data_IF_414084582233
#
_entry.id   IF_414084582233
#
_cell.length_a   1.000
_cell.length_b   1.000
_cell.length_c   1.000
_cell.angle_alpha   90.00
_cell.angle_beta   90.00
_cell.angle_gamma   90.00
#
_symmetry.space_group_name_H-M   'P 1'
#
loop_
_entity.id
_entity.type
_entity.pdbx_description
1 polymer ?
#
# COMPACT_ATOMS: atom_id res chain seq x y z
N UNK A 1 23.91 -18.93 0.38
CA UNK A 1 22.77 -18.74 -1.01
C UNK A 1 23.25 -17.37 -1.17
N UNK A 2 23.37 -16.89 -2.67
CA UNK A 2 23.69 -15.97 -2.71
C UNK A 2 21.90 -15.21 -2.94
N UNK A 3 21.53 -13.83 -2.94
CA UNK A 3 20.71 -13.02 -3.15
C UNK A 3 20.29 -13.15 -4.85
N UNK A 4 19.06 -13.10 -4.87
CA UNK A 4 18.99 -12.85 -6.48
C UNK A 4 18.83 -11.91 -7.36
N UNK A 5 18.45 -10.77 -6.20
CA UNK A 5 18.38 -8.95 -6.22
C UNK A 5 19.29 -8.59 -4.95
N UNK A 6 19.74 -7.60 -5.69
CA UNK A 6 20.51 -6.47 -4.55
C UNK A 6 20.05 -5.25 -4.71
N UNK A 7 19.80 -4.26 -3.89
CA UNK A 7 19.14 -3.42 -4.00
C UNK A 7 20.86 -2.11 -3.46
N UNK A 8 21.44 -1.68 -3.66
CA UNK A 8 22.49 -0.71 -3.45
C UNK A 8 21.71 1.11 -2.91
N UNK A 9 22.10 1.17 -1.53
CA UNK A 9 21.63 2.24 -0.96
C UNK A 9 22.57 3.72 -1.54
N UNK A 10 22.41 3.71 -3.04
CA UNK A 10 23.12 4.40 -3.67
C UNK A 10 22.00 5.74 -4.53
N UNK A 11 22.63 6.99 -5.19
CA UNK A 11 21.52 7.92 -5.56
C UNK A 11 20.82 7.45 -6.21
N UNK A 12 20.59 6.51 -7.47
CA UNK A 12 19.77 5.61 -8.45
C UNK A 12 18.54 5.03 -7.29
N UNK A 13 18.85 4.30 -6.21
CA UNK A 13 17.68 3.91 -5.41
C UNK A 13 17.33 4.72 -4.44
N UNK A 14 18.41 5.34 -3.34
CA UNK A 14 17.56 6.77 -2.83
C UNK A 14 16.94 7.43 -3.75
N UNK A 15 16.99 8.57 -4.14
CA UNK A 15 16.25 9.29 -5.01
C UNK A 15 14.96 8.73 -5.79
N UNK A 16 15.22 7.54 -6.30
CA UNK A 16 13.45 7.07 -6.94
C UNK A 16 12.99 6.61 -5.44
N UNK A 17 13.54 6.30 -4.14
CA UNK A 17 12.74 5.65 -3.05
C UNK A 17 11.93 7.58 -2.68
N UNK A 18 12.69 8.29 -2.54
CA UNK A 18 12.39 9.29 -1.88
C UNK A 18 11.45 10.48 -3.09
N UNK A 19 11.49 10.31 -4.27
CA UNK A 19 10.63 10.50 -5.38
C UNK A 19 9.18 9.66 -5.41
N UNK A 20 9.04 8.32 -5.04
CA UNK A 20 8.30 7.72 -4.91
C UNK A 20 7.87 8.27 -3.69
N UNK A 21 7.71 8.36 -2.54
CA UNK A 21 7.58 8.71 -1.04
C UNK A 21 7.01 10.32 -1.74
N UNK A 22 7.79 11.11 -2.29
CA UNK A 22 7.20 13.00 -2.63
C UNK A 22 5.42 12.87 -3.84
N UNK A 23 6.28 12.07 -4.36
CA UNK A 23 4.62 11.73 -5.40
C UNK A 23 3.43 11.11 -4.91
N UNK A 24 3.69 10.12 -3.90
CA UNK A 24 2.48 9.14 -3.05
C UNK A 24 1.71 10.26 -2.39
N UNK A 25 2.90 10.87 -1.35
CA UNK A 25 2.63 11.71 -1.11
C UNK A 25 1.35 13.04 -1.39
N UNK A 26 2.26 13.72 -2.47
CA UNK A 26 1.33 14.79 -3.31
C UNK A 26 -0.12 14.15 -4.24
N UNK A 27 -0.15 13.17 -4.35
CA UNK A 27 -1.24 12.44 -5.28
C UNK A 27 -2.28 12.27 -4.19
N UNK A 28 -2.25 12.04 -2.53
CA UNK A 28 -2.95 11.43 -1.70
C UNK A 28 -3.38 12.57 -1.44
N UNK A 29 -2.58 13.72 -1.34
CA UNK A 29 -2.88 15.15 -0.71
C UNK A 29 -4.05 15.80 -1.73
N UNK A 30 -3.63 16.02 -2.86
CA UNK A 30 -4.74 16.40 -3.93
C UNK A 30 -5.89 15.51 -4.16
N UNK A 31 -5.87 14.44 -3.77
CA UNK A 31 -6.74 13.74 -3.87
C UNK A 31 -7.83 14.11 -2.93
N UNK A 32 -7.40 13.55 -1.44
CA UNK A 32 -8.05 14.06 -0.66
C UNK A 32 -8.58 15.51 -0.70
N UNK A 33 -7.92 15.96 -0.65
CA UNK A 33 -8.34 17.73 -1.04
C UNK A 33 -9.22 18.13 -1.55
N UNK A 34 -9.09 17.30 -2.81
CA UNK A 34 -10.30 17.69 -4.15
C UNK A 34 -11.70 16.44 -3.10
N UNK A 35 -11.64 15.20 -3.17
CA UNK A 35 -13.08 14.63 -1.89
C UNK A 35 -13.66 15.37 -1.01
N UNK A 36 -12.70 15.60 0.22
CA UNK A 36 -13.08 16.88 0.96
C UNK A 36 -13.37 17.68 0.94
N UNK A 37 -12.89 19.02 0.34
CA UNK A 37 -13.36 20.27 -0.39
C UNK A 37 -14.40 20.26 -0.93
N UNK A 38 -14.45 19.97 -2.33
CA UNK A 38 -15.33 19.86 -3.07
C UNK A 38 -16.58 19.49 -2.94
N UNK A 39 -16.60 17.81 -2.31
CA UNK A 39 -18.03 17.41 -1.72
C UNK A 39 -18.43 18.52 -0.78
N UNK A 40 -17.87 19.17 0.23
CA UNK A 40 -18.00 19.99 1.22
C UNK A 40 -19.00 21.03 0.32
N UNK A 41 -17.91 21.51 -0.70
CA UNK A 41 -18.32 22.80 -1.52
C UNK A 41 -19.66 22.60 -2.58
N UNK A 42 -19.96 21.38 -2.93
CA UNK A 42 -21.14 20.94 -3.49
C UNK A 42 -22.29 20.66 -2.08
N UNK A 43 -22.00 20.49 -1.03
CA UNK A 43 -23.37 20.44 0.03
C UNK A 43 -23.28 21.76 0.09
N UNK A 44 -22.31 22.70 0.81
CA UNK A 44 -23.52 23.94 1.03
C UNK A 44 -23.89 25.44 -0.42
N UNK A 45 -23.29 24.46 -1.62
CA UNK A 45 -24.13 25.10 -2.34
C UNK A 45 -25.35 24.66 -3.03
N UNK A 46 -25.93 23.55 -2.74
CA UNK A 46 -26.77 23.09 -2.90
C UNK A 46 -26.52 22.30 -4.46
N UNK A 47 -25.06 21.59 -4.61
CA UNK A 47 -25.41 21.08 -5.84
C UNK A 47 -24.13 21.14 -6.80
N UNK A 48 -24.37 23.82 -6.73
CA UNK A 48 -24.03 23.77 -7.67
C UNK A 48 -22.86 24.97 -7.29
N UNK A 49 -21.57 24.12 -7.08
CA UNK A 49 -20.14 24.87 -6.39
C UNK A 49 -20.16 25.57 -7.62
N UNK A 50 -19.39 26.87 -7.26
CA UNK A 50 -18.61 27.62 -8.42
C UNK A 50 -17.46 27.19 -8.97
N UNK A 51 -16.88 27.62 -9.93
CA UNK A 51 -15.64 27.07 -10.70
C UNK A 51 -14.07 27.66 -9.93
N UNK A 52 -14.80 28.26 -9.25
CA UNK A 52 -13.62 28.94 -7.92
C UNK A 52 -13.45 27.97 -6.65
N UNK A 53 -15.09 27.55 -6.52
CA UNK A 53 -14.82 26.87 -5.07
C UNK A 53 -13.60 25.33 -5.58
N UNK A 54 -13.98 24.88 -7.25
CA UNK A 54 -13.72 23.72 -7.49
C UNK A 54 -11.88 24.05 -8.10
N UNK A 55 -12.03 24.82 -8.44
CA UNK A 55 -10.03 25.59 -7.98
C UNK A 55 -9.51 25.04 -6.64
N UNK A 56 -9.98 25.89 -5.77
CA UNK A 56 -10.07 25.77 -4.45
C UNK A 56 -9.66 24.46 -4.16
N UNK A 57 -10.73 23.73 -4.29
CA UNK A 57 -10.78 22.24 -4.00
C UNK A 57 -9.62 21.15 -4.58
N UNK A 58 -8.95 21.58 -5.53
CA UNK A 58 -8.18 20.72 -6.39
C UNK A 58 -7.02 21.77 -6.83
N UNK A 59 -5.76 21.52 -5.06
CA UNK A 59 -5.00 22.39 -5.47
C UNK A 59 -3.75 21.85 -6.91
N UNK A 60 -3.25 22.30 -6.86
CA UNK A 60 -1.63 22.63 -8.23
C UNK A 60 -1.03 20.93 -7.62
N UNK A 61 -0.54 20.60 -8.42
CA UNK A 61 -0.27 19.04 -8.11
C UNK A 61 1.55 19.35 -8.12
N UNK A 62 2.19 20.19 -6.62
CA UNK A 62 3.49 20.83 -6.92
C UNK A 62 4.27 19.29 -6.59
N UNK A 63 3.90 18.73 -5.70
CA UNK A 63 4.60 18.01 -5.00
C UNK A 63 4.75 16.31 -6.19
N UNK A 64 3.57 15.76 -6.34
CA UNK A 64 3.52 14.98 -7.38
C UNK A 64 4.28 15.46 -8.60
N UNK A 65 4.25 16.31 -8.85
CA UNK A 65 5.10 16.54 -10.07
C UNK A 65 6.86 16.47 -9.45
N UNK A 66 6.59 16.98 -8.68
CA UNK A 66 8.20 17.16 -8.22
C UNK A 66 9.12 16.03 -7.89
N UNK A 67 7.90 14.72 -7.22
CA UNK A 67 8.51 13.75 -7.09
C UNK A 67 8.42 12.70 -8.27
N UNK A 68 7.75 13.04 -9.54
CA UNK A 68 8.24 12.14 -10.31
C UNK A 68 9.44 13.37 -11.33
N UNK A 69 10.04 14.08 -11.06
CA UNK A 69 11.51 14.76 -11.57
C UNK A 69 12.68 14.02 -11.02
N UNK A 70 12.39 14.10 -9.37
CA UNK A 70 13.18 13.58 -8.47
C UNK A 70 13.52 11.62 -9.12
N UNK A 71 12.37 10.93 -9.32
CA UNK A 71 12.28 9.82 -9.40
C UNK A 71 12.36 9.33 -11.04
N UNK A 72 12.44 10.57 -11.98
CA UNK A 72 13.36 10.69 -13.25
C UNK A 72 14.61 10.54 -13.10
N UNK A 73 15.31 11.49 -12.51
CA UNK A 73 16.73 11.83 -12.17
C UNK A 73 17.09 10.46 -11.41
N UNK A 74 16.81 9.57 -11.29
CA UNK A 74 17.39 8.93 -10.32
C UNK A 74 17.51 7.84 -11.75
N UNK A 75 17.63 7.67 -12.52
CA UNK A 75 17.90 7.19 -13.90
C UNK A 75 19.02 7.36 -14.46
N UNK A 76 19.38 8.61 -14.21
CA UNK A 76 20.66 9.23 -14.44
C UNK A 76 22.23 8.82 -13.53
N UNK A 77 21.95 8.15 -12.79
CA UNK A 77 22.83 7.23 -11.77
C UNK A 77 22.53 5.83 -12.05
N UNK A 78 24.01 5.22 -11.86
CA UNK A 78 24.04 3.49 -12.09
C UNK A 78 23.59 3.07 -10.48
N UNK A 79 23.28 1.81 -11.21
CA UNK A 79 23.05 0.78 -10.11
C UNK A 79 24.09 0.03 -9.38
N UNK A 80 24.99 0.47 -9.44
CA UNK A 80 26.28 0.06 -8.81
C UNK A 80 26.22 1.12 -7.67
N UNK A 81 25.54 1.95 -7.37
CA UNK A 81 25.18 2.98 -6.06
C UNK A 81 26.56 3.88 -6.34
N UNK A 82 27.28 4.19 -7.45
CA UNK A 82 27.94 5.24 -8.01
C UNK A 82 27.87 6.36 -8.12
N UNK A 83 28.34 7.56 -8.05
CA UNK A 83 27.68 8.88 -8.66
C UNK A 83 27.67 9.04 -9.85
N UNK A 84 28.42 8.51 -11.16
CA UNK A 84 28.86 9.16 -12.21
C UNK A 84 27.41 8.50 -13.26
N UNK A 85 26.99 10.31 -13.59
CA UNK A 85 26.20 10.04 -14.59
C UNK A 85 26.23 8.98 -15.29
N UNK A 86 24.94 8.11 -15.76
CA UNK A 86 24.96 7.16 -16.76
C UNK A 86 24.03 7.86 -17.48
N UNK A 87 24.77 8.16 -18.96
CA UNK A 87 23.49 8.52 -20.34
C UNK A 87 23.06 7.33 -21.31
N UNK A 88 23.01 6.29 -20.48
CA UNK A 88 22.25 5.32 -21.25
C UNK A 88 21.13 5.32 -22.17
N UNK A 89 20.81 5.47 -23.27
CA UNK A 89 19.61 5.49 -24.08
C UNK A 89 18.40 4.99 -23.33
N UNK A 90 18.02 3.86 -22.79
CA UNK A 90 16.94 2.97 -22.17
C UNK A 90 16.88 4.22 -21.03
N UNK A 91 17.76 4.38 -20.40
CA UNK A 91 18.10 5.60 -19.30
C UNK A 91 17.22 6.87 -19.36
N UNK A 92 17.60 7.20 -20.88
CA UNK A 92 17.12 8.86 -20.86
C UNK A 92 15.60 7.96 -21.47
N UNK A 93 14.87 6.97 -22.02
CA UNK A 93 14.31 6.67 -22.36
C UNK A 93 12.71 6.47 -21.26
N UNK A 94 13.65 6.04 -20.14
CA UNK A 94 13.18 6.13 -18.73
C UNK A 94 12.76 7.17 -18.17
N UNK A 95 13.31 8.04 -18.43
CA UNK A 95 13.57 9.50 -18.03
C UNK A 95 12.13 10.38 -18.44
N UNK A 96 12.30 10.00 -20.16
CA UNK A 96 10.68 10.34 -20.47
C UNK A 96 9.47 10.02 -20.52
N UNK A 97 9.70 9.00 -19.83
CA UNK A 97 8.50 8.22 -19.63
C UNK A 97 8.21 8.80 -18.44
N UNK A 98 8.63 8.59 -17.51
CA UNK A 98 8.65 9.92 -16.10
C UNK A 98 7.85 10.45 -16.20
N UNK A 99 8.32 12.00 -16.78
CA UNK A 99 8.38 12.90 -17.47
C UNK A 99 6.93 13.24 -17.91
N UNK A 100 6.75 12.05 -19.28
CA UNK A 100 5.41 12.12 -19.62
C UNK A 100 3.85 11.49 -18.97
N UNK A 101 4.38 10.68 -17.72
CA UNK A 101 3.35 10.67 -16.60
C UNK A 101 3.15 11.78 -15.60
N UNK A 102 4.04 12.11 -15.11
CA UNK A 102 4.26 13.54 -14.62
C UNK A 102 3.04 14.58 -15.03
N UNK A 103 3.61 15.11 -16.10
CA UNK A 103 2.28 16.01 -17.10
C UNK A 103 1.56 15.73 -17.27
N UNK A 104 1.02 14.17 -17.80
CA UNK A 104 -0.36 13.20 -18.34
C UNK A 104 -1.03 13.62 -17.08
N UNK A 105 -1.09 13.08 -15.63
CA UNK A 105 -1.70 12.85 -14.91
C UNK A 105 -1.50 14.07 -13.79
N UNK A 106 -1.05 14.88 -14.02
CA UNK A 106 -1.71 16.32 -13.03
C UNK A 106 -2.25 17.48 -13.97
N UNK A 107 -1.65 18.55 -14.74
CA UNK A 107 -2.29 19.53 -15.35
C UNK A 107 -3.63 19.11 -16.36
N UNK A 108 -3.31 18.28 -17.17
CA UNK A 108 -4.61 18.01 -18.46
C UNK A 108 -5.53 16.95 -17.33
N UNK A 109 -4.96 15.90 -16.80
CA UNK A 109 -6.12 15.47 -16.03
C UNK A 109 -6.55 16.00 -15.33
N UNK A 110 -6.39 16.56 -14.75
CA UNK A 110 -6.80 17.72 -13.48
C UNK A 110 -7.97 18.83 -14.08
N UNK A 111 -7.60 19.07 -15.16
CA UNK A 111 -8.68 19.85 -15.53
C UNK A 111 -9.49 19.01 -16.31
N UNK A 112 -9.34 18.11 -16.92
CA UNK A 112 -10.18 16.92 -17.12
C UNK A 112 -11.42 16.82 -16.42
N UNK A 113 -10.82 16.52 -14.88
CA UNK A 113 -11.78 15.40 -13.86
C UNK A 113 -13.06 16.70 -13.33
N UNK A 114 -11.99 17.60 -13.04
CA UNK A 114 -12.90 18.85 -12.47
C UNK A 114 -14.36 19.20 -13.46
N UNK A 115 -13.91 19.65 -14.33
CA UNK A 115 -14.73 20.36 -15.59
C UNK A 115 -15.68 18.91 -16.72
N UNK A 116 -14.98 17.72 -16.03
CA UNK A 116 -16.13 16.66 -15.99
C UNK A 116 -15.76 16.19 -17.94
N UNK A 117 -14.90 16.64 -18.01
CA UNK A 117 -14.53 16.52 -19.73
C UNK A 117 -14.40 14.76 -19.92
N UNK A 118 -14.98 14.09 -20.30
CA UNK A 118 -15.00 12.93 -20.52
C UNK A 118 -14.03 12.22 -21.72
N UNK A 119 -14.37 12.72 -22.83
CA UNK A 119 -13.54 12.82 -24.16
C UNK A 119 -12.03 12.81 -23.57
N UNK A 120 -11.38 13.75 -23.29
CA UNK A 120 -9.88 14.61 -22.66
C UNK A 120 -9.88 13.28 -21.62
N UNK A 121 -10.32 13.06 -20.93
CA UNK A 121 -9.79 11.89 -19.69
C UNK A 121 -9.36 10.33 -20.11
N UNK A 122 -10.62 10.33 -21.50
CA UNK A 122 -10.42 8.48 -21.67
C UNK A 122 -8.82 9.03 -22.74
N UNK A 123 -8.58 10.01 -23.57
CA UNK A 123 -7.31 10.02 -24.16
C UNK A 123 -6.58 10.16 -23.01
N UNK A 124 -5.97 11.36 -21.95
CA UNK A 124 -5.31 11.12 -21.21
C UNK A 124 -5.01 10.00 -20.25
N UNK A 125 -5.82 8.81 -20.34
CA UNK A 125 -6.34 7.68 -19.23
C UNK A 125 -5.09 6.71 -20.26
N UNK A 126 -5.52 6.92 -21.42
CA UNK A 126 -4.82 5.99 -22.33
C UNK A 126 -3.18 6.20 -22.42
N UNK A 127 -2.95 7.25 -22.75
CA UNK A 127 -1.92 8.00 -22.29
C UNK A 127 -0.75 7.31 -20.81
N UNK A 128 -1.68 7.37 -20.18
CA UNK A 128 -1.69 7.01 -18.85
C UNK A 128 -0.86 5.92 -19.13
N UNK A 129 -1.44 4.86 -19.78
CA UNK A 129 -1.07 3.50 -19.08
C UNK A 129 -0.38 3.05 -20.53
N UNK A 130 -0.30 3.67 -21.58
CA UNK A 130 0.54 3.58 -22.75
C UNK A 130 2.47 4.11 -22.19
N UNK A 131 2.42 5.06 -21.43
CA UNK A 131 3.53 5.53 -20.45
C UNK A 131 4.08 4.37 -19.37
N UNK A 132 3.01 4.47 -18.87
CA UNK A 132 3.35 2.94 -17.83
C UNK A 132 3.94 1.85 -18.87
N UNK A 133 3.78 1.59 -19.74
CA UNK A 133 4.00 0.24 -20.55
C UNK A 133 5.47 1.02 -20.72
N UNK A 134 5.23 2.16 -21.71
CA UNK A 134 6.61 2.77 -22.03
C UNK A 134 7.89 2.53 -21.13
N UNK A 135 7.37 3.11 -19.62
CA UNK A 135 8.12 3.11 -18.64
C UNK A 135 8.78 1.88 -18.01
N UNK A 136 7.73 0.75 -17.92
CA UNK A 136 7.79 -0.48 -17.64
C UNK A 136 9.25 -1.52 -18.68
N UNK A 137 9.06 -1.17 -19.85
CA UNK A 137 9.91 -1.98 -20.95
C UNK A 137 11.34 -1.15 -20.75
N UNK A 138 11.08 0.24 -20.55
CA UNK A 138 12.30 1.08 -20.91
C UNK A 138 13.27 0.67 -19.44
N UNK A 139 12.69 0.55 -18.01
CA UNK A 139 13.21 0.25 -16.46
C UNK A 139 13.91 -1.05 -16.92
N UNK A 140 13.16 -2.08 -17.74
CA UNK A 140 13.21 -3.69 -17.19
C UNK A 140 14.23 -3.79 -18.08
N UNK A 141 14.42 -3.20 -20.04
CA UNK A 141 15.72 -3.15 -20.40
C UNK A 141 16.92 -2.23 -19.84
N UNK A 142 16.64 -1.13 -19.18
CA UNK A 142 17.72 -0.82 -18.92
C UNK A 142 18.59 -1.09 -17.16
N UNK A 143 17.99 -2.16 -16.80
CA UNK A 143 18.35 -2.98 -15.59
C UNK A 143 19.05 -3.69 -15.78
N UNK A 144 18.55 -4.83 -17.04
CA UNK A 144 19.80 -5.82 -17.83
C UNK A 144 19.43 -7.38 -16.49
N UNK A 145 18.45 -6.79 -15.32
CA UNK A 145 18.52 -8.29 -14.37
C UNK A 145 17.41 -9.39 -15.36
N UNK A 146 17.54 -9.72 -16.43
CA UNK A 146 16.73 -10.30 -16.62
C UNK A 146 14.78 -10.19 -16.79
N UNK A 147 14.45 -11.16 -16.61
CA UNK A 147 12.79 -11.61 -16.56
C UNK A 147 12.23 -11.04 -15.25
N UNK A 148 13.34 -10.93 -14.27
CA UNK A 148 13.41 -10.25 -12.92
C UNK A 148 12.39 -8.74 -12.99
N UNK A 149 13.52 -8.32 -13.54
CA UNK A 149 13.41 -7.01 -13.62
C UNK A 149 11.55 -6.70 -14.47
N UNK A 150 11.35 -7.10 -15.37
CA UNK A 150 9.93 -7.14 -16.24
C UNK A 150 8.80 -8.02 -15.60
N UNK A 151 8.85 -8.63 -14.49
CA UNK A 151 7.83 -9.36 -13.75
C UNK A 151 7.86 -8.45 -12.65
N UNK A 152 8.86 -7.46 -12.14
CA UNK A 152 8.25 -6.50 -11.08
C UNK A 152 7.82 -5.34 -11.36
N UNK A 153 8.16 -5.01 -12.43
CA UNK A 153 8.00 -3.78 -13.15
C UNK A 153 6.81 -3.86 -13.83
N UNK A 154 6.30 -4.49 -14.29
CA UNK A 154 4.90 -5.04 -14.60
C UNK A 154 3.95 -4.96 -13.90
N UNK A 155 4.08 -6.06 -13.01
CA UNK A 155 3.56 -6.21 -11.47
C UNK A 155 3.30 -4.87 -11.31
N UNK A 156 4.19 -4.03 -10.83
CA UNK A 156 4.18 -2.65 -10.30
C UNK A 156 3.36 -1.71 -10.76
N UNK A 157 3.43 -1.82 -11.96
CA UNK A 157 2.32 -0.67 -13.21
C UNK A 157 1.17 -1.49 -13.01
N UNK A 158 0.82 -2.52 -13.03
CA UNK A 158 -0.35 -3.60 -13.03
C UNK A 158 -0.90 -2.87 -11.66
N UNK A 159 -0.54 -3.16 -10.61
CA UNK A 159 -0.93 -2.82 -9.28
C UNK A 159 -1.37 -1.16 -9.21
N UNK A 160 -0.41 -0.51 -9.57
CA UNK A 160 -0.55 1.06 -9.53
C UNK A 160 -2.13 1.42 -10.86
N UNK A 161 -2.05 1.10 -11.56
CA UNK A 161 -3.31 1.43 -12.81
C UNK A 161 -4.48 0.72 -12.03
N UNK A 162 -4.56 -0.46 -11.30
CA UNK A 162 -5.95 -0.98 -10.70
C UNK A 162 -6.07 -0.12 -9.19
N UNK A 163 -4.80 0.25 -8.70
CA UNK A 163 -5.18 1.20 -7.74
C UNK A 163 -6.23 2.47 -7.69
N UNK A 164 -5.52 3.06 -8.87
CA UNK A 164 -6.25 4.36 -9.57
C UNK A 164 -7.96 3.65 -9.27
N UNK A 165 -7.87 2.74 -10.85
CA UNK A 165 -9.52 2.31 -10.68
C UNK A 165 -10.12 1.97 -9.94
N UNK A 166 -9.68 1.30 -8.46
CA UNK A 166 -10.33 1.44 -7.58
C UNK A 166 -10.72 2.21 -6.58
N UNK A 167 -10.02 3.18 -6.30
CA UNK A 167 -9.88 4.48 -5.66
C UNK A 167 -10.73 5.45 -6.61
N UNK A 168 -10.64 5.78 -7.76
CA UNK A 168 -11.50 6.66 -8.46
C UNK A 168 -13.12 6.14 -8.51
N UNK A 169 -13.16 4.70 -8.27
CA UNK A 169 -14.59 4.12 -8.24
C UNK A 169 -15.01 4.23 -6.62
N UNK A 170 -14.26 4.20 -5.50
CA UNK A 170 -14.88 4.24 -4.28
C UNK A 170 -15.25 5.80 -3.04
N UNK A 171 -14.19 6.41 -3.90
CA UNK A 171 -13.91 8.04 -3.59
C UNK A 171 -15.27 9.14 -3.63
N UNK A 172 -14.90 9.78 -2.89
CA UNK A 172 -16.24 11.41 -3.44
C UNK A 172 -16.53 11.77 -4.24
N UNK A 173 -15.49 11.91 -4.60
CA UNK A 173 -15.54 13.21 -6.24
C UNK A 173 -14.82 12.31 -7.31
N UNK A 174 -15.24 11.21 -7.33
CA UNK A 174 -14.71 9.93 -8.34
C UNK A 174 -15.19 10.28 -9.39
N UNK A 175 -15.77 8.47 -10.28
CA UNK A 175 -16.71 8.35 -11.49
C UNK A 175 -18.17 8.87 -10.91
N UNK A 176 -19.16 9.17 -9.77
CA UNK A 176 -19.95 9.64 -10.01
C UNK A 176 -19.64 11.11 -10.02
N UNK A 177 -18.63 11.86 -9.47
CA UNK A 177 -18.63 13.29 -9.67
C UNK A 177 -18.53 13.05 -11.56
N UNK A 178 -18.16 12.62 -12.39
CA UNK A 178 -17.96 12.39 -13.75
C UNK A 178 -19.21 12.04 -14.15
N UNK A 179 -19.89 11.36 -13.86
CA UNK A 179 -21.09 10.82 -14.52
C UNK A 179 -22.06 11.70 -13.97
N UNK A 180 -22.42 11.76 -12.70
CA UNK A 180 -23.69 12.18 -12.41
C UNK A 180 -23.66 13.34 -11.89
N UNK A 181 -22.24 14.39 -12.30
CA UNK A 181 -21.65 15.67 -10.87
C UNK A 181 -22.12 15.97 -9.83
N UNK A 182 -22.22 14.76 -8.84
CA UNK A 182 -22.59 14.74 -7.50
C UNK A 182 -21.36 14.05 -6.83
N UNK A 183 -21.46 13.77 -5.41
CA UNK A 183 -20.39 13.29 -4.77
C UNK A 183 -21.10 11.63 -4.85
N UNK A 184 -19.76 10.30 -4.37
CA UNK A 184 -20.46 9.39 -4.14
C UNK A 184 -20.99 9.60 -2.76
N UNK A 185 -22.43 9.23 -2.79
CA UNK A 185 -23.42 9.05 -1.40
C UNK A 185 -22.62 8.18 -0.65
N UNK A 186 -22.22 6.92 -0.74
CA UNK A 186 -21.59 5.81 -0.14
C UNK A 186 -19.72 5.63 -0.49
N UNK A 187 -19.21 6.50 -0.04
CA UNK A 187 -17.87 5.96 -0.35
C UNK A 187 -17.31 4.87 0.74
N UNK A 188 -16.50 4.04 -0.26
CA UNK A 188 -16.21 3.35 0.55
C UNK A 188 -14.68 3.36 1.46
N UNK A 189 -14.31 3.29 2.13
CA UNK A 189 -12.51 3.61 2.89
C UNK A 189 -11.91 2.57 2.81
N UNK A 190 -12.11 1.45 3.09
CA UNK A 190 -11.64 -0.04 3.14
C UNK A 190 -11.87 -0.97 1.92
N UNK A 191 -10.84 -0.24 0.64
CA UNK A 191 -10.68 -0.55 -0.30
C UNK A 191 -9.58 -1.03 -0.81
N UNK A 192 -9.09 -2.52 -1.65
CA UNK A 192 -8.10 -2.24 -2.17
C UNK A 192 -6.97 -1.36 -3.15
N UNK A 193 -7.50 -0.01 -2.93
CA UNK A 193 -7.07 1.07 -3.88
C UNK A 193 -5.45 1.81 -3.20
N UNK A 194 -5.54 2.19 -2.08
CA UNK A 194 -4.23 2.39 -1.75
C UNK A 194 -3.06 1.12 -1.25
N UNK A 195 -3.60 0.27 -0.34
CA UNK A 195 -2.57 -0.72 -0.65
C UNK A 195 -1.60 -1.12 -1.66
N UNK A 196 -2.48 -1.34 -2.83
CA UNK A 196 -2.28 -1.75 -4.33
C UNK A 196 -0.98 -0.63 -4.89
N UNK A 197 -1.63 0.77 -4.55
CA UNK A 197 -0.88 2.10 -4.84
C UNK A 197 0.70 1.52 -4.38
N UNK A 198 1.20 1.39 -3.01
CA UNK A 198 2.17 1.06 -1.99
C UNK A 198 2.59 -0.03 -2.50
N UNK A 199 2.40 -1.25 -2.52
CA UNK A 199 2.82 -2.25 -3.58
C UNK A 199 3.23 -2.54 -4.82
N UNK A 200 2.43 -1.34 -5.46
CA UNK A 200 2.91 -1.64 -6.82
C UNK A 200 4.13 -0.72 -7.39
N UNK A 201 3.98 0.58 -6.25
CA UNK A 201 5.18 1.11 -6.21
C UNK A 201 6.51 0.56 -5.72
N UNK A 202 6.78 -0.01 -4.35
CA UNK A 202 7.44 -1.04 -4.05
C UNK A 202 7.97 -2.12 -4.74
N UNK A 203 7.42 -2.58 -5.81
CA UNK A 203 7.40 -3.50 -6.57
C UNK A 203 8.12 -3.02 -7.71
N UNK A 204 7.87 -1.67 -8.35
CA UNK A 204 8.26 -1.04 -9.60
C UNK A 204 9.55 -0.68 -8.83
N UNK A 205 9.69 -0.56 -7.75
CA UNK A 205 11.17 0.07 -7.28
C UNK A 205 12.31 -0.81 -7.60
N UNK A 206 11.92 -2.09 -6.91
CA UNK A 206 12.69 -3.09 -7.12
C UNK A 206 12.73 -3.79 -8.28
N UNK A 207 12.40 -3.34 -9.64
CA UNK A 207 12.70 -3.49 -10.59
C UNK A 207 13.75 -2.77 -11.05
N UNK A 208 13.24 -1.41 -10.67
CA UNK A 208 14.29 -0.38 -11.46
C UNK A 208 15.33 -0.24 -10.55
N UNK A 209 15.74 -0.57 -9.56
CA UNK A 209 16.88 -0.22 -8.57
C UNK A 209 17.64 -1.68 -8.62
N UNK A 210 17.09 -2.63 -8.40
CA UNK A 210 17.55 -4.35 -8.83
C UNK A 210 18.79 -4.20 -9.16
N UNK A 211 19.96 -5.10 -9.16
CA UNK A 211 21.23 -5.59 -9.16
C UNK A 211 21.58 -6.87 -8.97
N UNK A 212 22.23 -7.81 -9.77
CA UNK A 212 23.03 -9.13 -9.39
C UNK A 212 24.31 -8.61 -8.87
N UNK A 213 24.85 -7.65 -8.72
CA UNK A 213 26.06 -7.70 -8.18
C UNK A 213 25.92 -8.21 -6.91
N UNK A 214 27.47 -8.57 -6.43
CA UNK A 214 28.60 -9.38 -5.09
C UNK A 214 28.12 -8.72 -4.09
N UNK A 215 27.80 -6.97 -4.12
CA UNK A 215 27.92 -6.76 -2.60
C UNK A 215 26.66 -5.48 -2.33
N UNK A 216 26.07 -5.74 -1.56
CA UNK A 216 25.00 -4.29 -1.40
C UNK A 216 24.27 -4.37 -0.38
N UNK A 217 23.30 -3.66 -0.14
CA UNK A 217 22.98 -3.26 1.56
C UNK A 217 21.48 -3.66 1.76
N UNK A 218 20.50 -4.10 0.61
CA UNK A 218 19.20 -4.69 0.50
C UNK A 218 19.21 -5.82 -0.25
N UNK A 219 19.48 -7.61 0.66
CA UNK A 219 19.21 -8.41 -0.44
C UNK A 219 17.90 -9.01 -0.36
N UNK A 220 17.52 -9.59 -1.58
CA UNK A 220 16.13 -9.82 -2.19
C UNK A 220 16.64 -11.15 -2.72
N UNK A 221 16.08 -12.15 -1.67
CA UNK A 221 15.83 -13.83 -2.08
C UNK A 221 14.78 -14.38 -3.35
N UNK A 222 14.47 -14.74 -3.96
CA UNK A 222 13.65 -15.68 -4.99
C UNK A 222 13.30 -17.01 -4.19
N UNK A 223 13.27 -17.16 -2.78
CA UNK A 223 12.61 -18.14 -2.05
C UNK A 223 11.62 -18.85 -1.45
N UNK A 224 11.25 -19.58 -1.02
CA UNK A 224 9.94 -20.21 -0.43
C UNK A 224 9.49 -18.98 1.05
N UNK A 225 10.80 -18.99 1.81
CA UNK A 225 10.75 -18.03 2.59
C UNK A 225 9.70 -16.85 2.34
N UNK A 226 10.57 -16.09 1.35
CA UNK A 226 10.41 -14.53 1.09
C UNK A 226 9.16 -14.89 0.26
N UNK A 227 8.50 -15.49 -0.69
CA UNK A 227 7.55 -15.39 -0.90
C UNK A 227 6.65 -16.08 -0.02
N UNK A 228 6.13 -17.04 0.89
CA UNK A 228 5.65 -17.21 2.14
C UNK A 228 5.11 -15.82 2.97
N UNK A 229 6.57 -15.10 3.17
CA UNK A 229 6.56 -14.12 4.43
C UNK A 229 5.26 -12.90 3.31
N UNK A 230 6.12 -12.70 1.91
CA UNK A 230 5.09 -11.64 1.31
C UNK A 230 3.72 -11.97 1.06
N UNK A 231 3.56 -13.38 1.17
CA UNK A 231 2.26 -13.77 0.39
C UNK A 231 1.09 -13.80 1.74
N UNK A 232 1.75 -14.00 3.11
CA UNK A 232 1.13 -14.05 3.92
C UNK A 232 1.00 -12.35 4.69
N UNK A 233 2.09 -11.86 4.54
CA UNK A 233 2.15 -10.47 5.27
C UNK A 233 1.27 -9.07 4.70
N UNK A 234 1.58 -9.28 3.29
CA UNK A 234 0.86 -8.60 2.25
C UNK A 234 -0.74 -8.57 1.69
N UNK A 235 -0.73 -10.30 1.79
CA UNK A 235 -2.01 -10.56 1.87
C UNK A 235 -3.25 -10.98 3.25
N UNK A 236 -2.10 -10.56 4.24
CA UNK A 236 -3.00 -10.46 5.11
C UNK A 236 -3.98 -8.90 4.96
N UNK A 237 -2.87 -7.71 4.68
CA UNK A 237 -3.77 -6.51 3.85
C UNK A 237 -5.09 -6.94 3.63
N UNK A 238 -5.96 -7.54 2.41
CA UNK A 238 -6.91 -8.22 1.71
C UNK A 238 -7.73 -8.32 2.48
N UNK A 239 -7.50 -9.61 3.39
CA UNK A 239 -8.38 -10.42 4.21
C UNK A 239 -9.00 -9.04 4.99
N UNK A 240 -7.94 -8.82 6.31
CA UNK A 240 -8.30 -7.37 6.50
C UNK A 240 -9.71 -6.56 6.16
N UNK A 241 -9.47 -6.02 4.95
CA UNK A 241 -10.38 -5.39 4.45
C UNK A 241 -11.66 -5.88 3.95
N UNK A 242 -11.76 -7.02 3.08
CA UNK A 242 -12.85 -7.78 3.01
C UNK A 242 -13.67 -7.75 4.48
N UNK A 243 -12.98 -8.27 5.45
CA UNK A 243 -14.06 -8.16 7.02
C UNK A 243 -14.54 -6.73 7.42
N UNK A 244 -13.70 -5.36 6.97
CA UNK A 244 -13.59 -4.85 7.65
C UNK A 244 -15.02 -3.66 6.71
N UNK A 245 -15.03 -4.22 5.49
CA UNK A 245 -15.71 -3.97 4.43
C UNK A 245 -16.99 -4.40 4.61
N UNK A 246 -17.05 -5.49 4.56
CA UNK A 246 -18.52 -6.43 4.92
C UNK A 246 -18.96 -5.72 6.21
N UNK A 247 -18.07 -5.36 7.46
CA UNK A 247 -18.89 -4.32 8.46
C UNK A 247 -19.37 -3.84 8.38
N UNK A 248 -18.71 -2.48 7.53
CA UNK A 248 -18.80 -1.08 7.22
C UNK A 248 -19.91 -0.73 6.16
N UNK A 249 -20.44 -2.13 5.41
CA UNK A 249 -21.83 -2.29 4.40
C UNK A 249 -22.80 -2.76 4.99
N UNK A 250 -22.98 -3.55 6.66
CA UNK A 250 -24.15 -3.86 6.73
C UNK A 250 -24.10 -5.11 7.91
N UNK A 251 -22.97 -5.85 6.95
CA UNK A 251 -22.85 -7.44 7.41
C UNK A 251 -23.51 -8.08 8.63
N UNK A 252 -24.49 -8.79 8.75
CA UNK A 252 -25.00 -9.14 10.02
C UNK A 252 -23.97 -10.02 10.77
N UNK A 253 -23.07 -9.87 11.87
CA UNK A 253 -22.00 -10.50 12.88
C UNK A 253 -23.06 -11.92 13.41
N UNK A 254 -22.20 -12.70 12.68
CA UNK A 254 -22.35 -14.22 13.32
C UNK A 254 -20.87 -14.61 13.50
N UNK A 255 -21.15 -15.49 14.83
CA UNK A 255 -19.73 -15.81 15.49
C UNK A 255 -18.69 -15.20 15.72
N UNK A 256 -17.82 -15.41 14.81
CA UNK A 256 -16.52 -14.40 14.61
C UNK A 256 -16.27 -14.29 12.74
N UNK A 257 -17.24 -13.49 12.46
CA UNK A 257 -17.51 -13.10 11.64
C UNK A 257 -18.50 -12.42 10.63
N UNK A 258 -18.83 -11.81 9.70
CA UNK A 258 -20.34 -11.33 9.06
C UNK A 258 -20.56 -12.71 8.28
N UNK A 259 -22.03 -12.43 7.54
CA UNK A 259 -23.11 -13.49 7.20
C UNK A 259 -22.41 -14.18 5.90
N UNK A 260 -21.60 -13.47 5.33
CA UNK A 260 -20.66 -13.91 3.71
C UNK A 260 -21.43 -13.41 3.11
N UNK A 261 -22.27 -12.27 3.18
CA UNK A 261 -22.82 -11.54 2.02
C UNK A 261 -22.76 -10.80 0.68
N UNK A 262 -21.33 -10.75 1.66
CA UNK A 262 -20.63 -9.38 0.49
C UNK A 262 -19.93 -10.35 -0.46
N UNK A 263 -18.64 -11.18 0.36
CA UNK A 263 -17.59 -12.04 0.08
C UNK A 263 -17.89 -13.19 0.37
N UNK A 264 -18.60 -13.96 1.04
CA UNK A 264 -19.26 -15.31 1.28
C UNK A 264 -18.53 -15.57 2.97
N UNK A 265 -18.78 -16.82 3.26
CA UNK A 265 -18.49 -17.05 4.92
C UNK A 265 -17.25 -17.19 5.00
N UNK A 266 -16.66 -17.78 4.28
CA UNK A 266 -14.92 -17.91 4.29
C UNK A 266 -14.38 -16.59 4.57
N UNK A 267 -13.60 -15.88 3.88
CA UNK A 267 -13.44 -14.32 3.33
C UNK A 267 -14.06 -13.48 4.51
N UNK A 268 -15.07 -13.55 4.95
CA UNK A 268 -15.85 -12.86 5.90
C UNK A 268 -16.03 -13.29 7.38
N UNK A 269 -14.97 -14.11 7.92
CA UNK A 269 -14.46 -15.22 8.98
C UNK A 269 -13.08 -14.83 9.40
N UNK A 270 -13.00 -15.36 11.00
CA UNK A 270 -11.34 -14.78 11.19
C UNK A 270 -10.88 -16.06 10.32
N UNK A 271 -11.18 -16.89 9.54
CA UNK A 271 -10.03 -18.23 9.39
C UNK A 271 -8.97 -17.75 8.35
N UNK A 272 -9.32 -17.00 7.36
CA UNK A 272 -8.32 -16.80 6.37
C UNK A 272 -7.20 -15.66 7.20
N UNK A 273 -7.85 -14.87 8.14
CA UNK A 273 -6.89 -14.46 9.07
C UNK A 273 -5.86 -14.94 9.65
N UNK A 274 -6.74 -15.78 10.45
CA UNK A 274 -5.55 -16.66 11.43
C UNK A 274 -4.75 -17.68 10.16
N UNK A 275 -4.76 -17.82 8.82
CA UNK A 275 -4.03 -18.55 7.91
C UNK A 275 -2.83 -17.96 7.72
N UNK A 276 -3.38 -16.46 7.14
CA UNK A 276 -2.20 -15.92 6.65
C UNK A 276 -1.27 -15.16 8.17
N UNK A 277 -1.86 -15.17 9.21
CA UNK A 277 -0.70 -15.14 10.73
C UNK A 277 -0.02 -16.46 10.60
N UNK A 278 -0.54 -18.01 10.78
CA UNK A 278 0.15 -19.11 11.24
C UNK A 278 1.11 -19.05 9.92
N UNK A 279 0.82 -18.70 8.57
CA UNK A 279 1.60 -19.03 7.21
C UNK A 279 2.70 -18.00 7.35
N UNK A 280 2.81 -16.34 7.78
CA UNK A 280 3.69 -15.56 8.24
C UNK A 280 4.45 -16.06 9.31
N UNK A 281 3.90 -16.66 10.47
CA UNK A 281 4.83 -17.44 11.06
C UNK A 281 6.04 -18.76 10.44
N UNK A 282 5.07 -19.76 9.98
CA UNK A 282 5.91 -20.69 9.48
C UNK A 282 6.89 -20.49 8.32
N UNK A 283 6.74 -19.26 7.75
CA UNK A 283 8.29 -18.68 7.27
C UNK A 283 9.22 -18.75 8.01
N UNK A 284 9.27 -18.07 9.43
CA UNK A 284 10.76 -18.34 10.12
C UNK A 284 11.18 -19.40 10.15
N UNK A 285 10.48 -20.40 9.65
CA UNK A 285 10.54 -22.17 9.55
C UNK A 285 11.83 -22.79 8.47
N UNK A 286 12.03 -21.76 7.55
CA UNK A 286 12.62 -22.03 6.14
C UNK A 286 13.62 -21.39 6.03
N UNK A 287 15.03 -21.97 5.43
CA UNK A 287 15.97 -21.38 5.35
C UNK A 287 16.12 -20.55 4.47
N UNK A 288 17.03 -19.87 4.02
CA UNK A 288 17.05 -18.88 3.04
C UNK A 288 17.19 -20.01 1.17
N UNK A 289 18.08 -21.04 1.94
CA UNK A 289 18.20 -22.10 0.55
C UNK A 289 17.17 -23.54 0.49
N UNK A 290 16.32 -23.06 1.33
CA UNK A 290 14.34 -23.08 1.40
C UNK A 290 14.62 -24.58 1.74
N UNK A 291 15.64 -25.26 2.63
CA UNK A 291 15.79 -26.02 3.56
C UNK A 291 14.54 -25.84 4.86
N UNK A 292 14.41 -27.23 5.22
CA UNK A 292 13.82 -26.54 7.22
C UNK A 292 14.96 -25.99 8.04
N UNK A 293 14.43 -24.97 9.29
CA UNK A 293 15.42 -24.83 9.47
C UNK A 293 15.56 -25.71 11.04
N UNK A 294 16.50 -25.81 11.57
CA UNK A 294 16.74 -26.86 12.90
C UNK A 294 15.97 -25.58 13.77
N UNK A 295 14.61 -26.19 14.28
CA UNK A 295 13.62 -24.94 15.18
C UNK A 295 13.96 -24.79 16.25
N UNK A 296 14.52 -23.55 16.26
CA UNK A 296 15.18 -22.97 17.94
C UNK A 296 13.46 -22.39 18.93
N UNK A 297 14.12 -21.93 20.14
CA UNK A 297 13.25 -21.38 20.45
C UNK A 297 12.74 -20.33 19.94
N UNK A 298 13.11 -19.60 19.33
CA UNK A 298 13.08 -18.20 18.60
C UNK A 298 11.69 -18.77 17.44
N UNK A 299 11.96 -18.87 16.80
CA UNK A 299 11.14 -19.79 15.74
C UNK A 299 9.50 -20.03 16.06
N UNK A 300 9.64 -21.21 17.49
CA UNK A 300 8.32 -21.30 18.09
C UNK A 300 7.80 -20.15 18.99
N UNK A 301 8.55 -19.41 19.21
CA UNK A 301 8.07 -17.47 19.83
C UNK A 301 7.33 -16.67 18.87
N UNK A 302 7.47 -16.99 17.54
CA UNK A 302 7.71 -16.05 16.27
C UNK A 302 5.96 -16.62 16.03
N UNK A 303 6.22 -18.02 15.84
CA UNK A 303 5.10 -18.45 15.21
C UNK A 303 3.63 -18.75 16.20
N UNK A 304 4.41 -18.60 17.84
CA UNK A 304 3.08 -18.56 18.79
C UNK A 304 2.45 -17.37 18.54
N UNK A 305 3.17 -16.20 18.63
CA UNK A 305 2.97 -14.59 18.49
C UNK A 305 2.04 -14.42 17.26
N UNK A 306 2.83 -14.53 16.07
CA UNK A 306 1.71 -14.67 15.35
C UNK A 306 0.42 -15.09 15.39
N UNK A 307 -0.20 -16.54 15.99
CA UNK A 307 -1.27 -17.18 16.75
C UNK A 307 -2.13 -16.10 17.57
N UNK A 308 -1.30 -15.44 18.49
CA UNK A 308 -2.10 -14.84 19.66
C UNK A 308 -2.61 -13.39 18.54
N UNK A 309 -1.24 -13.17 17.96
CA UNK A 309 -1.56 -11.71 17.07
C UNK A 309 -3.43 -12.35 16.28
N UNK A 310 -3.14 -13.30 15.47
CA UNK A 310 -4.44 -13.82 14.79
C UNK A 310 -5.90 -13.56 15.61
N UNK A 311 -5.58 -14.20 16.69
CA UNK A 311 -6.76 -14.56 18.06
C UNK A 311 -7.40 -13.16 18.76
N UNK A 312 -6.27 -12.39 18.84
CA UNK A 312 -6.61 -11.02 19.47
C UNK A 312 -6.47 -10.11 18.64
N UNK A 313 -6.75 -9.62 17.34
CA UNK A 313 -6.96 -8.43 16.21
C UNK A 313 -8.53 -9.73 15.60
N UNK A 314 -8.34 -10.78 15.44
CA UNK A 314 -9.61 -11.47 14.39
C UNK A 314 -10.54 -11.67 15.13
N UNK A 315 -10.42 -12.39 16.64
CA UNK A 315 -11.05 -12.92 17.60
C UNK A 315 -11.34 -11.45 18.18
N UNK A 316 -10.70 -11.04 19.07
CA UNK A 316 -11.26 -10.67 20.32
C UNK A 316 -11.56 -8.89 20.08
N UNK A 317 -10.61 -8.31 19.30
CA UNK A 317 -10.53 -6.88 18.99
C UNK A 317 -11.98 -6.76 18.13
N UNK A 318 -11.85 -7.85 16.75
CA UNK A 318 -13.53 -7.26 16.00
C UNK A 318 -14.83 -8.16 16.62
N UNK A 319 -14.26 -8.90 17.31
CA UNK A 319 -16.02 -8.80 18.08
C UNK A 319 -16.09 -7.76 19.20
N UNK A 320 -15.21 -7.00 19.89
CA UNK A 320 -15.28 -6.02 20.42
C UNK A 320 -16.10 -4.80 19.52
N UNK A 321 -15.23 -4.75 18.41
CA UNK A 321 -15.74 -3.63 17.10
C UNK A 321 -17.54 -4.07 16.86
N UNK A 322 -17.65 -5.29 16.53
CA UNK A 322 -18.96 -6.11 15.79
C UNK A 322 -20.39 -4.96 17.13
N UNK A 323 -19.74 -6.14 18.43
CA UNK A 323 -20.72 -5.64 19.61
C UNK A 323 -20.95 -4.17 20.06
N UNK A 324 -20.07 -3.34 19.27
CA UNK A 324 -19.59 -1.76 19.63
C UNK A 324 -19.10 -1.35 20.86
N UNK A 325 -18.46 -2.15 21.52
CA UNK A 325 -17.78 -2.30 22.94
C UNK A 325 -16.09 -1.65 22.93
N UNK A 326 -16.60 -0.33 22.88
CA UNK A 326 -15.41 0.22 23.01
C UNK A 326 -13.81 0.63 24.17
N UNK A 327 -14.58 -0.48 25.64
CA UNK A 327 -13.85 -0.70 26.27
C UNK A 327 -12.89 -1.98 26.45
N UNK A 328 -13.72 -2.58 25.43
CA UNK A 328 -13.12 -4.53 25.18
C UNK A 328 -11.75 -4.08 24.24
N UNK A 329 -12.50 -3.21 23.10
CA UNK A 329 -11.43 -2.70 22.38
C UNK A 329 -10.07 -2.02 22.13
N UNK A 330 -10.11 -0.94 23.14
CA UNK A 330 -9.15 -0.09 24.19
C UNK A 330 -8.04 -1.42 24.60
N UNK A 331 -8.91 -2.43 25.27
CA UNK A 331 -7.97 -3.40 26.17
C UNK A 331 -7.35 -4.44 25.30
N UNK A 332 -8.25 -4.69 24.45
CA UNK A 332 -7.76 -5.70 23.36
C UNK A 332 -6.38 -4.88 21.93
N UNK A 333 -6.65 -4.00 21.95
CA UNK A 333 -6.24 -2.89 21.42
C UNK A 333 -4.48 -3.18 21.50
N UNK A 334 -4.33 -2.70 23.18
CA UNK A 334 -3.04 -2.48 23.45
C UNK A 334 -2.31 -4.07 23.78
N UNK A 335 -3.04 -4.95 23.93
CA UNK A 335 -2.29 -6.39 24.11
C UNK A 335 -1.80 -6.73 22.41
N UNK A 336 -2.61 -6.29 21.53
CA UNK A 336 -1.94 -6.24 20.13
C UNK A 336 -0.93 -5.35 19.71
N UNK A 337 -0.60 -4.05 20.06
CA UNK A 337 0.20 -3.58 20.16
C UNK A 337 1.31 -3.97 21.28
N UNK A 338 1.72 -4.84 22.32
CA UNK A 338 2.70 -5.78 23.07
C UNK A 338 3.08 -6.74 22.25
N UNK A 339 1.85 -7.40 21.35
CA UNK A 339 2.32 -8.52 20.50
C UNK A 339 3.10 -7.90 18.98
N UNK A 340 2.75 -6.90 18.82
CA UNK A 340 3.37 -6.12 17.72
C UNK A 340 5.16 -5.98 17.89
N UNK A 341 5.22 -5.41 19.10
CA UNK A 341 6.66 -5.17 19.66
C UNK A 341 7.42 -6.53 19.89
N UNK A 342 6.75 -7.49 20.78
CA UNK A 342 7.32 -9.21 21.05
C UNK A 342 8.10 -9.41 19.40
N UNK A 343 6.67 -9.82 18.59
CA UNK A 343 6.77 -10.04 16.92
C UNK A 343 8.13 -9.04 16.74
N UNK A 344 8.20 -8.02 16.74
CA UNK A 344 9.35 -6.73 15.91
C UNK A 344 10.86 -7.09 16.62
N UNK A 345 10.55 -7.57 17.67
CA UNK A 345 11.77 -7.85 18.59
C UNK A 345 12.23 -9.61 18.83
N UNK A 346 11.29 -10.34 17.92
CA UNK A 346 11.49 -11.65 17.39
C UNK A 346 12.11 -12.12 16.65
N UNK A 347 11.57 -11.25 15.35
CA UNK A 347 12.65 -11.03 13.88
C UNK A 347 13.61 -9.98 13.69
N UNK A 348 13.75 -9.05 14.64
CA UNK A 348 14.71 -8.33 14.55
C UNK A 348 15.84 -9.05 15.20
N UNK A 349 15.52 -10.29 16.40
CA UNK A 349 16.78 -10.76 17.11
C UNK A 349 17.82 -10.29 17.11
N UNK A 350 18.55 -11.18 16.17
CA UNK A 350 20.24 -10.75 15.45
C UNK A 350 20.36 -9.38 14.67
N UNK A 351 19.47 -8.36 14.89
CA UNK A 351 20.21 -7.30 14.22
C UNK A 351 20.02 -6.63 13.33
N UNK A 352 21.13 -5.81 12.68
CA UNK A 352 21.33 -5.64 10.78
C UNK A 352 19.80 -5.20 10.65
N UNK A 353 19.46 -5.06 8.97
CA UNK A 353 18.97 -4.32 8.53
C UNK A 353 16.74 -5.06 8.99
N UNK A 354 17.01 -6.12 9.43
CA UNK A 354 15.87 -6.62 9.90
C UNK A 354 15.14 -6.24 11.37
N UNK A 355 16.30 -5.94 12.10
CA UNK A 355 15.71 -4.79 13.39
C UNK A 355 15.07 -3.85 12.90
N UNK A 356 15.70 -2.90 11.79
CA UNK A 356 14.99 -1.83 11.35
C UNK A 356 13.61 -2.01 10.79
N UNK A 357 13.35 -2.55 9.62
CA UNK A 357 12.34 -2.79 9.25
C UNK A 357 11.64 -3.56 9.66
N UNK A 358 11.79 -4.76 11.11
CA UNK A 358 10.91 -5.08 11.54
C UNK A 358 10.25 -4.04 12.72
N UNK A 359 10.72 -3.07 13.65
CA UNK A 359 10.12 -2.13 14.42
C UNK A 359 9.61 -1.03 13.19
N UNK A 360 9.98 -0.89 12.19
CA UNK A 360 9.06 0.74 11.58
C UNK A 360 8.36 -0.29 11.03
N UNK A 361 8.20 -1.32 10.41
CA UNK A 361 6.79 -2.16 9.47
C UNK A 361 5.68 -2.36 10.99
N UNK A 362 6.17 -2.56 12.47
CA UNK A 362 5.22 -2.74 13.07
C UNK A 362 4.80 -1.49 14.17
N UNK A 363 5.88 -0.33 13.90
CA UNK A 363 5.11 1.16 13.89
C UNK A 363 4.37 1.58 12.83
N UNK A 364 4.59 0.94 11.87
CA UNK A 364 3.31 1.48 10.78
C UNK A 364 2.10 0.94 9.95
N UNK A 365 2.31 -0.88 10.65
CA UNK A 365 0.83 -1.08 10.93
C UNK A 365 0.22 -0.85 11.93
N UNK A 366 0.86 -0.43 13.28
CA UNK A 366 -0.15 -0.19 14.27
C UNK A 366 -0.85 1.29 13.79
N UNK A 367 0.21 2.19 13.35
CA UNK A 367 -0.23 3.52 12.59
C UNK A 367 -1.61 3.62 11.49
N UNK A 368 -1.10 2.55 10.67
CA UNK A 368 -1.91 2.38 9.70
C UNK A 368 -3.12 1.97 10.24
N UNK A 369 -3.85 1.13 11.21
CA UNK A 369 -4.75 0.47 11.97
C UNK A 369 -5.54 1.24 12.24
N UNK A 370 -4.81 2.28 12.71
CA UNK A 370 -5.46 3.67 14.10
C UNK A 370 -6.00 4.48 13.72
N UNK A 371 -5.51 4.80 11.81
CA UNK A 371 -5.77 5.99 10.94
C UNK A 371 -7.08 5.46 10.58
N UNK A 372 -6.88 4.10 9.84
CA UNK A 372 -8.22 3.76 9.13
C UNK A 372 -9.55 3.38 9.71
N UNK A 373 -9.42 3.02 11.18
CA UNK A 373 -10.25 2.76 12.74
C UNK A 373 -11.08 4.54 12.66
N UNK A 374 -10.17 5.43 12.57
CA UNK A 374 -11.11 6.73 12.47
C UNK A 374 -11.63 7.20 11.60
N UNK A 375 -11.27 6.61 10.18
CA UNK A 375 -11.68 7.92 9.05
C UNK A 375 -12.64 6.64 8.78
N UNK A 376 -12.73 5.59 8.48
CA UNK A 376 -13.55 4.24 7.96
C UNK A 376 -15.11 4.68 8.75
N UNK A 377 -16.31 4.22 7.60
CA UNK A 377 -17.91 4.25 8.15
C UNK A 377 -18.21 3.68 9.51
N UNK A 378 -17.85 2.31 9.76
CA UNK A 378 -18.40 2.19 10.89
C UNK A 378 -16.97 1.51 12.04
N UNK A 379 -16.27 2.32 12.18
CA UNK A 379 -14.87 2.13 12.80
C UNK A 379 -15.16 3.14 14.10
N UNK A 380 -14.19 3.67 15.20
CA UNK A 380 -14.43 4.87 16.63
C UNK A 380 -15.58 5.46 16.39
N UNK A 381 -15.95 6.27 15.49
CA UNK A 381 -17.06 6.77 15.47
C UNK A 381 -18.54 6.01 15.56
N UNK A 382 -18.81 4.83 14.74
CA UNK A 382 -19.95 4.15 15.21
C UNK A 382 -20.13 3.35 16.61
N UNK A 383 -18.86 2.91 17.16
CA UNK A 383 -18.49 2.14 18.50
C UNK A 383 -19.49 3.19 19.61
N UNK A 384 -18.58 4.08 19.69
CA UNK A 384 -19.34 5.51 19.92
C UNK A 384 -20.07 6.26 20.25
N UNK A 385 -20.94 6.48 19.28
CA UNK A 385 -22.61 7.10 18.66
C UNK A 385 -23.21 5.96 17.89
N UNK A 386 -23.35 4.90 17.87
CA UNK A 386 -24.06 3.76 17.24
C UNK A 386 -24.60 4.05 16.03
N UNK A 387 -23.47 5.07 15.15
CA UNK A 387 -24.51 5.96 13.60
C UNK A 387 -23.09 5.59 12.74
N UNK A 388 -23.56 5.61 11.44
CA UNK A 388 -22.23 5.56 10.49
C UNK A 388 -21.43 6.65 10.45
N UNK A 389 -20.52 6.73 10.66
CA UNK A 389 -19.44 7.73 10.30
C UNK A 389 -19.73 8.72 9.40
N UNK A 390 -20.58 10.49 9.73
CA UNK A 390 -21.32 11.32 8.20
C UNK A 390 -19.96 11.63 7.76
N UNK A 391 -18.88 11.05 7.87
CA UNK A 391 -17.75 12.02 6.53
C UNK A 391 -16.30 10.74 6.70
N UNK A 392 -17.00 10.01 5.64
CA UNK A 392 -15.41 8.62 5.66
C UNK A 392 -14.60 9.16 4.91
N UNK A 393 -13.50 8.96 5.27
CA UNK A 393 -12.15 9.24 4.45
C UNK A 393 -10.96 8.46 3.55
N UNK A 394 -11.59 8.04 2.18
CA UNK A 394 -11.38 7.11 1.17
C UNK A 394 -9.74 7.43 1.05
N UNK A 395 -9.10 8.37 1.23
CA UNK A 395 -7.85 8.59 1.30
C UNK A 395 -7.08 8.80 2.66
N UNK A 396 -7.32 7.60 3.39
CA UNK A 396 -6.97 7.81 4.88
C UNK A 396 -5.15 7.41 4.52
N UNK A 397 -4.04 8.24 5.50
CA UNK A 397 -3.20 7.63 5.76
C UNK A 397 -3.19 6.52 5.75
N UNK A 398 -3.76 5.87 6.76
CA UNK A 398 -3.99 4.03 6.88
C UNK A 398 -3.55 3.35 6.40
N UNK A 399 -4.15 3.67 5.02
CA UNK A 399 -4.10 2.44 3.92
C UNK A 399 -2.95 2.46 3.91
N UNK A 400 -1.86 3.11 2.85
CA UNK A 400 -0.50 3.24 2.84
C UNK A 400 0.19 2.45 3.71
N UNK A 401 0.25 3.35 5.27
CA UNK A 401 0.91 3.09 6.56
C UNK A 401 0.97 1.56 6.96
N UNK A 402 -0.45 1.05 6.80
CA UNK A 402 -1.00 -0.25 7.09
C UNK A 402 0.30 -1.26 6.00
N UNK A 403 0.04 -0.84 4.65
CA UNK A 403 0.75 -2.05 3.60
C UNK A 403 2.16 -1.85 3.84
N UNK A 404 3.03 -0.47 3.65
CA UNK A 404 3.92 0.02 3.59
C UNK A 404 4.78 -1.13 5.25
N UNK A 405 3.82 -1.00 6.30
CA UNK A 405 4.61 -2.21 7.36
C UNK A 405 4.57 -3.36 7.19
N UNK A 406 3.28 -3.63 6.21
CA UNK A 406 3.49 -5.35 5.65
C UNK A 406 5.06 -5.53 4.61
N UNK A 407 4.79 -5.09 4.42
CA UNK A 407 6.09 -4.92 3.02
C UNK A 407 7.12 -4.78 4.31
N UNK A 408 7.55 -3.90 4.64
CA UNK A 408 8.35 -3.53 5.67
C UNK A 408 8.84 -5.52 7.17
N UNK A 409 7.91 -5.54 7.72
CA UNK A 409 7.82 -6.80 8.19
C UNK A 409 8.29 -8.05 7.60
N UNK A 410 7.79 -8.39 5.88
CA UNK A 410 7.88 -8.91 5.64
C UNK A 410 9.40 -9.24 4.73
N UNK A 411 9.98 -7.95 4.53
CA UNK A 411 11.47 -7.86 4.31
C UNK A 411 12.27 -8.25 5.51
N UNK A 412 11.68 -7.93 6.55
CA UNK A 412 12.62 -8.40 8.04
C UNK A 412 12.83 -10.09 8.41
N UNK A 413 11.69 -10.72 7.66
CA UNK A 413 11.30 -11.68 7.62
C UNK A 413 12.23 -12.31 6.79
N UNK A 414 12.49 -11.95 5.22
CA UNK A 414 12.94 -12.47 4.61
C UNK A 414 14.25 -12.53 4.33
N UNK A 415 15.23 -11.45 5.06
CA UNK A 415 16.65 -11.69 5.78
C UNK A 415 17.28 -12.57 6.48
N UNK A 416 18.40 -13.72 6.23
CA UNK A 416 19.09 -14.36 7.06
C UNK A 416 18.63 -14.10 8.60
N UNK A 417 18.56 -15.22 9.27
CA UNK A 417 18.33 -15.12 10.82
C UNK A 417 19.88 -15.83 11.22
N UNK A 418 21.13 -15.36 11.40
CA UNK A 418 21.97 -15.25 11.85
C UNK A 418 22.36 -15.95 13.27
#
# INVERSE_FOLDING_TARGET
MNPNLIIEFGPRSLLSLAGILILMGGVWYVDRTWDEKASAAYERTNGNPSDKDLDTAFPFPIAFILGWIIFAAAYLFPLNGGTTLDFNPLNIAAIVFSLLLAVVASVPMGDAVRHRKAGKKMKLSMMFVLSWLGLTITSGLSVGTGASAFIFGGLGAIFIIASMKLLWKYRKMGDSWEQDGKPNPNPIVYNMGGPLFVLGWFFFWISMSGTTGASGDLEIYFNLRTALAFFAGCGMVPIVMMLDYAHDEGGKYIGLGTSGAHFGRLFESIVPFLTMWILFGVASFIAIDNTFTNPDTRHWLLLVTCILQALTAGGLIQTALYKGNMANKRKFSMIFVLLFLALAINIGWDGGLARYFALAGAAFVIAGQMNVFKDRKRGDYWMINKKPNPNPIVYSIGEPLFMTGWILLSLAMSQPIL
#
